data_IF_403637815735
#
_entry.id   IF_403637815735
#
_cell.length_a   1.000
_cell.length_b   1.000
_cell.length_c   1.000
_cell.angle_alpha   90.00
_cell.angle_beta   90.00
_cell.angle_gamma   90.00
#
_symmetry.space_group_name_H-M   'P 1'
#
loop_
_entity.id
_entity.type
_entity.pdbx_description
1 polymer ?
#
# COMPACT_ATOMS: atom_id res chain seq x y z
N UNK A 1 31.57 0.27 5.27
CA UNK A 1 30.42 1.38 6.28
C UNK A 1 29.26 2.45 5.21
N UNK A 2 30.04 2.83 4.66
CA UNK A 2 28.88 4.15 4.11
C UNK A 2 28.37 3.54 3.31
N UNK A 3 28.48 2.41 2.31
CA UNK A 3 27.27 2.00 1.22
C UNK A 3 26.14 1.55 2.45
N UNK A 4 26.83 0.88 3.60
CA UNK A 4 25.57 0.37 3.95
C UNK A 4 24.45 1.34 4.81
N UNK A 5 25.46 3.05 5.03
CA UNK A 5 24.22 3.59 5.46
C UNK A 5 23.41 3.97 4.34
N UNK A 6 23.85 4.13 3.44
CA UNK A 6 23.50 4.65 2.30
C UNK A 6 22.53 3.95 1.69
N UNK A 7 22.65 2.57 2.22
CA UNK A 7 21.51 1.76 2.00
C UNK A 7 20.39 1.95 3.19
N UNK A 8 20.33 1.92 3.89
CA UNK A 8 19.58 2.17 4.99
C UNK A 8 19.10 3.36 4.83
N UNK A 9 19.38 4.50 4.55
CA UNK A 9 18.74 5.84 4.24
C UNK A 9 17.69 5.74 2.70
N UNK A 10 18.12 4.87 1.86
CA UNK A 10 17.23 5.04 0.32
C UNK A 10 16.29 3.93 1.17
N UNK A 11 16.45 3.12 2.06
CA UNK A 11 15.30 2.09 2.33
C UNK A 11 14.28 3.01 3.09
N UNK A 12 14.80 4.09 4.22
CA UNK A 12 13.51 4.92 4.67
C UNK A 12 13.21 5.62 3.88
N UNK A 13 13.61 6.36 3.10
CA UNK A 13 13.13 6.91 1.83
C UNK A 13 12.25 6.41 0.76
N UNK A 14 12.42 5.42 0.52
CA UNK A 14 11.20 4.27 -0.08
C UNK A 14 10.07 4.10 0.61
N UNK A 15 10.48 4.32 2.50
CA UNK A 15 8.64 4.39 2.55
C UNK A 15 8.12 5.59 2.68
N UNK A 16 8.72 6.59 2.35
CA UNK A 16 7.78 7.89 2.20
C UNK A 16 7.01 8.13 0.68
N UNK A 17 7.94 7.26 -0.40
CA UNK A 17 7.19 7.13 -1.57
C UNK A 17 5.93 5.98 -1.81
N UNK A 18 6.25 4.74 -0.84
CA UNK A 18 5.21 3.80 -0.81
C UNK A 18 4.06 4.74 -0.51
N UNK A 19 4.28 5.03 0.86
CA UNK A 19 2.99 5.92 1.79
C UNK A 19 2.51 6.78 1.06
N UNK A 20 3.36 7.55 -0.18
CA UNK A 20 2.61 8.42 -0.56
C UNK A 20 1.68 8.09 -1.88
N UNK A 21 2.06 6.69 -2.14
CA UNK A 21 1.45 5.75 -3.17
C UNK A 21 0.05 5.19 -2.74
N UNK A 22 -0.17 4.54 -1.63
CA UNK A 22 -1.04 3.78 -1.02
C UNK A 22 -1.79 5.07 -0.34
N UNK A 23 -1.51 6.25 -0.20
CA UNK A 23 -2.62 7.56 0.24
C UNK A 23 -3.47 7.84 -1.22
N UNK A 24 -2.39 8.02 -1.97
CA UNK A 24 -2.95 8.25 -3.54
C UNK A 24 -4.09 7.45 -3.46
N UNK A 25 -4.19 6.13 -3.60
CA UNK A 25 -4.83 4.91 -3.55
C UNK A 25 -6.10 5.03 -2.50
N UNK A 26 -5.77 5.31 -1.49
CA UNK A 26 -6.96 5.46 -0.56
C UNK A 26 -7.83 6.87 -1.24
N UNK A 27 -7.27 7.85 -2.01
CA UNK A 27 -7.86 9.33 -1.93
C UNK A 27 -8.63 8.79 -3.40
N UNK A 28 -8.00 8.26 -4.53
CA UNK A 28 -9.09 7.83 -5.75
C UNK A 28 -10.37 6.79 -5.23
N UNK A 29 -10.15 5.45 -4.47
CA UNK A 29 -11.19 5.20 -3.98
C UNK A 29 -12.31 5.54 -2.81
N UNK A 30 -11.91 6.53 -2.26
CA UNK A 30 -12.57 7.88 -1.42
C UNK A 30 -13.31 8.29 -2.58
N UNK A 31 -12.63 8.77 -3.64
CA UNK A 31 -13.84 9.73 -4.78
C UNK A 31 -14.45 8.95 -5.32
N UNK A 32 -14.38 7.49 -5.63
CA UNK A 32 -14.95 6.38 -6.50
C UNK A 32 -16.20 6.54 -5.30
N UNK A 33 -15.94 6.46 -3.85
CA UNK A 33 -17.58 6.28 -3.40
C UNK A 33 -18.06 7.64 -2.91
N UNK A 34 -17.59 8.86 -3.27
CA UNK A 34 -18.16 10.45 -3.10
C UNK A 34 -18.85 10.37 -4.08
N UNK A 35 -19.00 9.72 -5.57
CA UNK A 35 -19.03 10.00 -6.57
C UNK A 35 -21.26 9.14 -6.26
N UNK A 36 -20.92 8.31 -5.33
CA UNK A 36 -22.02 7.74 -5.47
C UNK A 36 -22.83 8.59 -5.01
N UNK A 37 -22.39 9.25 -3.36
CA UNK A 37 -23.36 9.81 -2.48
C UNK A 37 -24.11 11.11 -2.90
N UNK A 38 -23.28 11.39 -4.48
CA UNK A 38 -23.90 12.44 -5.20
C UNK A 38 -25.34 11.63 -6.14
N UNK A 39 -25.56 10.88 -6.31
CA UNK A 39 -26.17 10.23 -7.12
C UNK A 39 -27.64 9.85 -6.33
N UNK A 40 -27.71 10.04 -5.24
CA UNK A 40 -29.18 10.57 -4.89
C UNK A 40 -30.16 11.05 -5.05
N UNK A 41 -31.28 11.01 -5.69
CA UNK A 41 -31.81 11.54 -6.88
C UNK A 41 -31.81 13.37 -6.81
N UNK A 42 -31.33 13.62 -7.37
CA UNK A 42 -31.90 15.21 -8.37
C UNK A 42 -32.22 14.63 -9.66
N UNK A 43 -33.10 14.56 -10.02
CA UNK A 43 -34.20 13.64 -10.96
C UNK A 43 -33.31 13.60 -12.45
N UNK A 44 -32.24 13.85 -12.59
CA UNK A 44 -31.10 13.69 -14.33
C UNK A 44 -30.20 12.95 -13.82
N UNK A 45 -30.04 11.39 -14.49
CA UNK A 45 -29.48 10.63 -14.77
C UNK A 45 -28.46 10.71 -15.90
N UNK A 46 -27.17 11.91 -15.68
CA UNK A 46 -26.59 12.09 -16.75
C UNK A 46 -25.35 11.15 -17.12
N UNK A 47 -25.56 10.62 -18.18
CA UNK A 47 -24.91 9.28 -19.28
C UNK A 47 -22.83 9.78 -19.14
N UNK A 48 -22.37 10.99 -18.60
CA UNK A 48 -21.12 11.18 -18.55
C UNK A 48 -20.66 11.00 -17.08
N UNK A 49 -21.50 10.55 -16.29
CA UNK A 49 -21.12 10.14 -14.78
C UNK A 49 -20.49 8.68 -14.26
N UNK A 50 -21.45 7.47 -15.76
CA UNK A 50 -20.89 6.28 -16.01
C UNK A 50 -19.19 6.23 -16.20
N UNK A 51 -19.04 7.43 -17.53
CA UNK A 51 -17.53 6.90 -18.05
C UNK A 51 -16.78 7.61 -16.63
N UNK A 52 -17.02 8.58 -16.16
CA UNK A 52 -16.04 8.92 -14.72
C UNK A 52 -15.44 7.90 -14.00
N UNK A 53 -16.74 7.32 -13.72
CA UNK A 53 -16.77 5.66 -12.67
C UNK A 53 -15.70 5.21 -13.23
N UNK A 54 -16.02 4.39 -14.30
CA UNK A 54 -14.76 3.44 -14.91
C UNK A 54 -13.53 4.41 -15.21
N UNK A 55 -13.52 5.23 -15.23
CA UNK A 55 -12.28 6.26 -15.45
C UNK A 55 -10.96 5.90 -13.98
N UNK A 56 -12.14 6.42 -13.03
CA UNK A 56 -11.46 6.37 -11.99
C UNK A 56 -11.43 4.93 -11.33
N UNK A 57 -12.36 3.98 -11.49
CA UNK A 57 -11.40 2.28 -10.89
C UNK A 57 -10.18 2.19 -12.04
N UNK A 58 -10.41 2.59 -13.27
CA UNK A 58 -9.14 2.22 -13.65
C UNK A 58 -7.66 2.77 -13.47
N UNK A 59 -7.56 4.50 -12.57
CA UNK A 59 -7.06 5.00 -12.41
C UNK A 59 -6.38 4.73 -10.82
N UNK A 60 -7.10 3.76 -10.03
CA UNK A 60 -7.24 3.26 -8.85
C UNK A 60 -6.77 2.29 -9.26
N UNK A 61 -7.22 1.20 -9.96
CA UNK A 61 -5.97 -0.28 -10.37
C UNK A 61 -4.70 0.27 -10.65
N UNK A 62 -4.10 0.86 -11.65
CA UNK A 62 -3.08 1.49 -12.12
C UNK A 62 -2.32 1.87 -10.88
N UNK A 63 -3.03 2.58 -9.84
CA UNK A 63 -1.98 2.73 -9.13
C UNK A 63 -2.03 1.97 -7.84
N UNK A 64 -2.72 1.30 -7.42
CA UNK A 64 -2.24 0.03 -6.82
C UNK A 64 -1.28 -1.06 -7.63
N UNK A 65 -1.21 -0.57 -9.05
CA UNK A 65 -0.16 -1.99 -9.66
C UNK A 65 0.93 -1.39 -9.44
N UNK A 66 1.10 0.58 -9.11
CA UNK A 66 2.47 1.11 -8.72
C UNK A 66 2.84 0.67 -8.04
N UNK A 67 1.45 0.97 -7.00
CA UNK A 67 2.13 0.00 -5.16
C UNK A 67 2.54 -0.91 -4.82
N UNK A 68 2.15 -2.09 -5.41
CA UNK A 68 2.64 -3.15 -5.44
C UNK A 68 3.94 -3.46 -5.81
N UNK A 69 4.09 -3.46 -6.86
CA UNK A 69 5.59 -2.77 -7.99
C UNK A 69 6.55 -2.41 -7.18
N UNK A 70 6.55 -1.09 -6.34
CA UNK A 70 7.37 -0.60 -5.92
C UNK A 70 7.42 -1.16 -3.91
N UNK A 71 6.25 -2.10 -3.52
CA UNK A 71 6.30 -2.50 -2.04
C UNK A 71 6.72 -3.87 -2.63
N UNK A 72 6.89 -4.53 -3.57
CA UNK A 72 8.04 -5.49 -4.15
C UNK A 72 9.45 -5.22 -4.12
N UNK A 73 9.95 -4.34 -5.06
CA UNK A 73 11.04 -4.04 -5.12
C UNK A 73 11.76 -3.75 -3.67
N UNK A 74 10.76 -3.38 -2.83
CA UNK A 74 11.15 -2.51 -1.56
C UNK A 74 11.19 -4.14 -0.58
N UNK A 75 10.94 -4.73 -0.65
CA UNK A 75 10.89 -5.73 0.71
C UNK A 75 11.81 -6.92 -0.42
N UNK A 76 11.77 -6.82 -1.41
CA UNK A 76 12.98 -7.84 -2.07
C UNK A 76 14.89 -7.56 -1.69
N UNK A 77 14.53 -5.81 -1.20
CA UNK A 77 15.96 -5.56 -0.47
C UNK A 77 16.26 -5.26 1.08
N UNK A 78 15.38 -5.42 1.41
CA UNK A 78 14.69 -5.95 2.88
C UNK A 78 15.46 -7.20 2.89
N UNK A 79 14.37 -8.00 2.59
CA UNK A 79 14.52 -9.56 2.58
C UNK A 79 16.12 -10.08 2.17
N UNK A 80 17.27 -9.75 1.35
CA UNK A 80 17.98 -10.03 0.99
C UNK A 80 18.88 -9.36 1.16
N UNK A 81 19.18 -7.49 1.30
CA UNK A 81 20.10 -6.79 1.65
C UNK A 81 20.22 -6.61 2.67
N UNK A 82 19.22 -6.07 3.54
CA UNK A 82 19.43 -5.35 4.70
C UNK A 82 19.57 -6.32 5.55
N UNK A 83 18.60 -7.34 5.61
CA UNK A 83 18.76 -8.58 6.79
C UNK A 83 20.18 -9.32 6.67
N UNK A 84 20.67 -9.08 5.99
CA UNK A 84 22.30 -9.67 5.48
C UNK A 84 22.87 -8.69 6.33
N UNK A 85 22.58 -7.35 6.71
CA UNK A 85 24.16 -6.54 6.78
C UNK A 85 22.97 -6.69 9.15
N UNK A 86 21.77 -6.78 9.23
CA UNK A 86 21.09 -6.63 10.44
C UNK A 86 22.11 -8.18 11.22
N UNK A 87 21.92 -9.30 10.48
CA UNK A 87 22.51 -10.66 10.57
C UNK A 87 24.21 -10.22 10.86
N UNK A 88 24.80 -9.38 10.42
CA UNK A 88 26.21 -9.16 10.65
C UNK A 88 26.83 -8.60 11.90
N UNK A 89 25.46 -8.26 12.02
CA UNK A 89 25.95 -6.76 13.31
C UNK A 89 25.67 -7.21 14.94
N UNK A 90 24.01 -7.12 14.59
CA UNK A 90 23.31 -7.86 15.79
C UNK A 90 22.15 -8.90 15.81
N UNK A 91 22.35 -10.16 16.55
CA UNK A 91 21.21 -11.32 16.73
C UNK A 91 20.45 -10.85 17.00
N UNK A 92 19.88 -9.85 18.27
CA UNK A 92 18.39 -9.38 18.62
C UNK A 92 18.04 -8.57 17.61
N UNK A 93 18.56 -7.60 16.75
CA UNK A 93 17.99 -6.80 16.02
C UNK A 93 17.90 -7.56 14.62
N UNK A 94 18.41 -8.76 14.25
CA UNK A 94 18.17 -9.56 13.31
C UNK A 94 17.09 -10.03 13.25
N UNK A 95 16.59 -10.62 14.82
CA UNK A 95 15.78 -11.16 15.09
C UNK A 95 14.11 -10.82 15.19
N UNK A 96 14.75 -9.01 15.48
CA UNK A 96 13.59 -8.45 15.70
C UNK A 96 12.43 -7.88 13.84
N UNK A 97 14.03 -7.64 13.22
CA UNK A 97 13.51 -7.57 11.52
C UNK A 97 13.06 -8.50 10.87
N UNK A 98 13.82 -9.80 11.23
CA UNK A 98 13.27 -10.98 11.31
C UNK A 98 11.51 -11.10 11.34
N UNK A 99 11.02 -10.73 12.35
CA UNK A 99 10.02 -11.10 12.57
C UNK A 99 8.53 -10.22 11.53
N UNK A 100 9.29 -8.16 11.32
CA UNK A 100 8.96 -7.81 10.83
C UNK A 100 8.34 -7.99 9.26
N UNK A 101 9.42 -8.77 8.59
CA UNK A 101 9.36 -9.11 7.28
C UNK A 101 8.28 -10.60 7.12
N UNK A 102 7.98 -11.37 8.23
CA UNK A 102 7.08 -11.87 8.02
C UNK A 102 5.51 -11.07 7.57
N UNK A 103 5.37 -9.79 8.24
CA UNK A 103 4.57 -8.85 7.57
C UNK A 103 4.63 -8.44 5.70
N UNK A 104 5.30 -9.05 5.29
CA UNK A 104 5.64 -8.92 3.64
C UNK A 104 4.51 -9.73 3.07
N UNK A 105 4.43 -10.78 3.28
CA UNK A 105 3.28 -11.43 2.04
C UNK A 105 2.01 -10.93 2.36
N UNK A 106 1.92 -10.60 4.11
CA UNK A 106 0.42 -10.04 4.48
C UNK A 106 -0.21 -8.58 3.27
N UNK A 107 1.00 -7.97 3.10
CA UNK A 107 0.75 -6.87 2.30
C UNK A 107 0.85 -7.27 0.97
N UNK A 108 1.80 -8.23 -0.03
CA UNK A 108 1.33 -8.60 -1.06
C UNK A 108 -0.14 -9.28 -1.32
N UNK A 109 -0.54 -9.72 -0.27
CA UNK A 109 -1.57 -10.42 -0.48
C UNK A 109 -2.95 -9.40 -0.32
N UNK A 110 -2.91 -8.49 0.73
CA UNK A 110 -3.84 -7.16 0.82
C UNK A 110 -3.76 -6.29 -0.83
N UNK A 111 -2.57 -5.75 -1.43
CA UNK A 111 -2.82 -5.29 -2.51
C UNK A 111 -3.51 -5.84 -3.85
N UNK A 112 -2.87 -7.08 -3.81
CA UNK A 112 -3.77 -7.94 -4.32
C UNK A 112 -5.11 -8.23 -4.94
N UNK A 113 -5.59 -8.18 -3.17
CA UNK A 113 -7.31 -8.01 -3.07
C UNK A 113 -7.83 -6.82 -3.66
N UNK A 114 -6.85 -6.04 -2.80
CA UNK A 114 -7.87 -4.47 -3.54
C UNK A 114 -7.61 -4.69 -5.03
N UNK A 115 -6.70 -4.91 -5.72
CA UNK A 115 -6.68 -4.90 -7.74
C UNK A 115 -7.63 -6.13 -8.03
N UNK A 116 -8.19 -7.23 -6.95
CA UNK A 116 -8.93 -7.70 -7.61
C UNK A 116 -10.40 -7.69 -7.16
N UNK A 117 -10.55 -6.54 -5.95
CA UNK A 117 -12.04 -5.96 -5.92
C UNK A 117 -12.28 -4.54 -6.89
N UNK A 118 -11.03 -3.42 -7.12
CA UNK A 118 -11.32 -2.53 -7.94
C UNK A 118 -11.36 -3.62 -9.43
N UNK A 119 -10.78 -4.72 -9.65
CA UNK A 119 -11.47 -5.15 -11.01
C UNK A 119 -12.83 -6.18 -11.26
N UNK A 120 -13.45 -6.55 -10.23
CA UNK A 120 -14.79 -7.13 -9.86
C UNK A 120 -15.60 -5.51 -10.46
N UNK A 121 -15.26 -4.65 -9.36
CA UNK A 121 -16.06 -3.36 -9.66
C UNK A 121 -15.93 -3.02 -11.19
N UNK A 122 -15.20 -2.92 -12.32
CA UNK A 122 -14.80 -2.64 -13.24
C UNK A 122 -15.61 -4.00 -14.45
N UNK A 123 -15.51 -5.13 -13.79
CA UNK A 123 -16.11 -5.95 -14.57
C UNK A 123 -17.32 -6.73 -15.00
N UNK A 124 -18.18 -6.16 -13.24
CA UNK A 124 -19.32 -6.74 -13.29
C UNK A 124 -20.46 -6.16 -13.51
N UNK A 125 -21.58 -6.82 -14.54
CA UNK A 125 -23.15 -6.04 -14.46
C UNK A 125 -23.99 -6.24 -12.97
N UNK A 126 -23.23 -5.45 -12.61
CA UNK A 126 -23.47 -5.17 -10.86
C UNK A 126 -25.12 -4.99 -10.59
N UNK A 127 -25.83 -5.00 -10.01
CA UNK A 127 -27.26 -4.17 -8.90
C UNK A 127 -25.97 -2.75 -8.31
N UNK A 128 -26.88 -2.06 -8.73
CA UNK A 128 -26.42 -0.53 -7.80
C UNK A 128 -26.48 -1.06 -6.33
N UNK A 129 -26.68 -1.92 -5.35
CA UNK A 129 -26.47 -2.01 -4.11
C UNK A 129 -25.39 -2.81 -3.73
N UNK A 130 -25.06 -3.66 -4.86
CA UNK A 130 -23.99 -4.89 -4.80
C UNK A 130 -22.82 -4.23 -5.11
N UNK A 131 -22.72 -2.68 -6.12
CA UNK A 131 -21.57 -1.99 -6.60
C UNK A 131 -21.06 -1.01 -5.25
N UNK A 132 -22.77 -0.44 -4.45
CA UNK A 132 -21.81 0.21 -3.21
C UNK A 132 -21.30 0.06 -2.18
N UNK A 133 -22.21 -1.12 -1.88
CA UNK A 133 -21.22 -2.67 -1.04
C UNK A 133 -19.55 -2.72 -1.01
N UNK A 134 -19.56 -3.30 -2.65
CA UNK A 134 -18.37 -3.65 -2.92
C UNK A 134 -17.42 -2.21 -2.98
N UNK A 135 -17.64 -1.04 -3.43
CA UNK A 135 -17.29 -0.06 -3.07
C UNK A 135 -16.45 0.19 -1.82
N UNK A 136 -17.54 0.51 -0.92
CA UNK A 136 -17.38 1.04 0.47
C UNK A 136 -16.40 -0.19 1.13
N UNK A 137 -16.25 -1.09 1.20
CA UNK A 137 -15.79 -2.44 1.26
C UNK A 137 -14.33 -2.36 0.85
N UNK A 138 -13.90 -1.98 -0.46
CA UNK A 138 -13.03 -1.73 -1.09
C UNK A 138 -12.23 -0.30 -0.31
N UNK A 139 -12.75 0.69 -0.31
CA UNK A 139 -12.16 1.67 0.43
C UNK A 139 -11.81 1.43 1.66
N UNK A 140 -12.79 0.96 2.53
CA UNK A 140 -12.03 0.21 3.91
C UNK A 140 -11.03 -0.52 3.83
N UNK A 141 -10.62 -1.25 3.44
CA UNK A 141 -9.93 -2.61 3.14
C UNK A 141 -8.57 -1.55 2.27
N UNK A 142 -8.85 -1.10 1.60
CA UNK A 142 -7.46 -0.17 1.31
C UNK A 142 -6.93 0.88 2.41
N UNK A 143 -7.92 1.49 3.23
CA UNK A 143 -7.59 2.38 4.56
C UNK A 143 -6.47 1.63 5.72
N UNK A 144 -7.04 -0.05 6.02
CA UNK A 144 -6.67 -0.33 6.95
C UNK A 144 -5.62 -1.04 6.29
N UNK A 145 -5.42 -1.22 5.00
CA UNK A 145 -3.65 -1.69 4.65
C UNK A 145 -2.80 -0.35 4.57
N UNK A 146 -3.69 0.81 4.70
CA UNK A 146 -2.51 2.07 4.76
C UNK A 146 -2.08 1.92 6.25
N UNK A 147 -3.30 1.89 7.40
CA UNK A 147 -2.46 2.16 8.72
C UNK A 147 -1.39 0.74 9.09
N UNK A 148 -2.00 -0.47 8.39
CA UNK A 148 -0.77 -1.54 8.57
C UNK A 148 0.26 -0.69 7.83
N UNK A 149 0.27 -0.72 6.54
CA UNK A 149 1.89 -0.21 6.52
C UNK A 149 2.83 0.78 6.79
N UNK A 150 1.67 1.98 7.64
CA UNK A 150 2.09 3.32 8.33
C UNK A 150 2.67 2.48 9.67
N UNK A 151 2.13 1.35 10.41
CA UNK A 151 2.54 0.80 11.32
C UNK A 151 3.55 -0.10 11.64
N UNK A 152 3.84 -0.78 10.20
CA UNK A 152 5.23 -1.42 10.00
C UNK A 152 6.45 -0.79 9.94
N UNK A 153 5.96 0.40 8.65
CA UNK A 153 7.51 1.33 8.44
C UNK A 153 7.52 1.97 9.63
N UNK A 154 7.34 2.24 10.65
CA UNK A 154 7.40 3.23 11.77
C UNK A 154 8.40 2.22 12.35
N UNK A 155 7.85 0.63 13.02
CA UNK A 155 9.07 -0.37 13.63
C UNK A 155 9.79 -0.71 12.53
N UNK A 156 10.06 -0.61 11.11
CA UNK A 156 11.28 -0.66 10.19
C UNK A 156 12.48 0.67 10.23
N UNK A 157 11.64 1.73 10.37
CA UNK A 157 12.45 3.17 11.13
C UNK A 157 13.04 2.36 12.05
N UNK A 158 12.62 2.52 13.03
CA UNK A 158 13.65 2.37 14.96
C UNK A 158 14.02 1.44 14.46
N UNK A 159 13.95 0.08 14.07
CA UNK A 159 14.85 -0.96 13.67
C UNK A 159 16.44 -0.39 13.12
N UNK A 160 16.65 0.31 11.98
CA UNK A 160 17.34 0.72 11.31
C UNK A 160 18.01 1.62 11.75
N UNK A 161 17.30 2.89 12.35
CA UNK A 161 17.75 3.73 13.67
C UNK A 161 18.51 3.34 14.25
N UNK A 162 18.00 1.95 15.13
CA UNK A 162 18.95 1.56 16.41
C UNK A 162 20.37 0.54 15.26
N UNK A 163 20.13 0.38 14.31
CA UNK A 163 21.39 -0.47 13.54
C UNK A 163 22.53 0.64 13.08
N UNK A 164 22.08 1.40 12.94
CA UNK A 164 22.60 2.81 12.19
C UNK A 164 23.16 3.17 13.66
N UNK A 165 22.70 3.39 14.77
CA UNK A 165 23.69 3.59 16.12
C UNK A 165 25.20 2.08 16.33
N UNK A 166 24.48 1.18 16.15
CA UNK A 166 25.39 0.01 16.16
C UNK A 166 26.59 0.27 14.78
N UNK A 167 26.43 0.56 14.08
CA UNK A 167 27.55 0.83 12.85
C UNK A 167 28.25 1.66 12.98
N UNK A 168 27.87 3.02 13.80
CA UNK A 168 28.60 4.09 13.66
C UNK A 168 29.45 3.87 15.17
N UNK A 169 30.07 3.07 16.12
CA UNK A 169 30.58 2.16 17.01
C UNK A 169 31.54 1.69 16.36
#
# INVERSE_FOLDING_TARGET
MEATLTLIEQTIKEHEQIMAGIQTSEGIANDVAAILELERPVEEFVVGRLDDRKQNLKNLHKSLEKVDKALNQHFEREEKAILAVFEKRSKSLALAFALLLEEHDDFRRRIRRSEEMASELLGSSLSREVWESKAYALRAHIRHTRKHLEAHATSETELFRALRKELEK
#
